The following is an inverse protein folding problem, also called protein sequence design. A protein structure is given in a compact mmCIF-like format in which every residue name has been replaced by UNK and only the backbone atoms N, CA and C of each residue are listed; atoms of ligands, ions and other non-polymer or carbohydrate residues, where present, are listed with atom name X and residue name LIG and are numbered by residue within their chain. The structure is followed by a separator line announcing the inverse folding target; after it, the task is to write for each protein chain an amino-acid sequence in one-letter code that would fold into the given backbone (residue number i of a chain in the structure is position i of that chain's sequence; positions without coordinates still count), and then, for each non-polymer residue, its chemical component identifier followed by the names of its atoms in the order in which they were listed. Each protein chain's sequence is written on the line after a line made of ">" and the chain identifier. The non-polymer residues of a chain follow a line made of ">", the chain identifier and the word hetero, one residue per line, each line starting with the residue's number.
data_IF_773224732340
#
_entry.id   IF_773224732340
#
_cell.length_a   1.000
_cell.length_b   1.000
_cell.length_c   1.000
_cell.angle_alpha   90.00
_cell.angle_beta   90.00
_cell.angle_gamma   90.00
#
_symmetry.space_group_name_H-M   'P 1'
#
loop_
_entity.id
_entity.type
_entity.pdbx_description
1 polymer ?
#
# COMPACT_ATOMS: atom_id res chain seq x y z
N UNK A 1 1.43 -9.91 -16.12
CA UNK A 1 1.84 -9.81 -14.27
C UNK A 1 2.90 -9.52 -14.18
N UNK A 2 3.01 -7.88 -13.31
CA UNK A 2 4.25 -7.45 -13.14
C UNK A 2 4.00 -6.86 -11.74
N UNK A 3 5.06 -7.16 -11.18
CA UNK A 3 5.38 -5.95 -9.62
C UNK A 3 4.33 -6.36 -8.79
N UNK A 4 3.77 -7.80 -8.31
CA UNK A 4 3.20 -7.83 -7.58
C UNK A 4 3.45 -8.47 -6.23
N UNK A 5 3.25 -8.53 -5.16
CA UNK A 5 3.31 -9.24 -3.87
C UNK A 5 2.29 -10.34 -3.80
N UNK A 6 2.17 -11.88 -4.04
CA UNK A 6 1.33 -13.05 -4.31
C UNK A 6 1.78 -13.63 -2.84
N UNK A 7 0.87 -14.12 -1.79
CA UNK A 7 1.28 -14.47 -0.80
C UNK A 7 0.20 -15.15 -0.26
N UNK A 8 0.03 -16.46 0.54
CA UNK A 8 -0.88 -16.80 1.43
C UNK A 8 -2.40 -17.63 0.75
N UNK A 9 -2.01 -17.68 -0.83
CA UNK A 9 -3.05 -18.47 -1.29
C UNK A 9 -3.67 -19.50 -1.39
N UNK A 10 -4.82 -20.37 -0.91
CA UNK A 10 -4.93 -21.89 -1.08
C UNK A 10 -4.92 -22.45 -1.57
N UNK A 11 -4.76 -21.57 -3.37
CA UNK A 11 -5.09 -22.67 -4.40
C UNK A 11 -3.95 -22.42 -5.29
N UNK A 12 -3.80 -21.30 -5.90
CA UNK A 12 -2.55 -20.44 -6.81
C UNK A 12 -2.00 -19.26 -6.54
N UNK A 13 -1.25 -18.74 -6.14
CA UNK A 13 -0.86 -17.42 -6.14
C UNK A 13 -1.17 -16.55 -7.26
N UNK A 14 -0.40 -17.25 -8.61
CA UNK A 14 -0.79 -16.85 -9.93
C UNK A 14 -1.16 -18.01 -10.92
N UNK A 15 -2.29 -17.70 -11.15
CA UNK A 15 -2.98 -18.92 -12.65
C UNK A 15 -3.09 -17.79 -13.74
N UNK A 16 -2.51 -18.80 -14.56
CA UNK A 16 -2.56 -18.64 -16.22
C UNK A 16 -3.66 -19.33 -16.70
N UNK A 17 -5.08 -19.59 -16.90
CA UNK A 17 -5.60 -20.52 -17.78
C UNK A 17 -6.17 -19.57 -18.45
N UNK A 18 -5.72 -20.51 -19.89
CA UNK A 18 -5.92 -20.64 -21.47
C UNK A 18 -5.48 -19.25 -21.88
N UNK A 19 -4.85 -18.69 -21.56
CA UNK A 19 -3.57 -17.85 -21.40
C UNK A 19 -1.80 -17.78 -22.24
N UNK A 20 -2.52 -16.94 -23.27
CA UNK A 20 -1.41 -16.62 -24.21
C UNK A 20 -0.42 -15.24 -24.31
N UNK A 21 0.69 -15.51 -24.62
CA UNK A 21 2.06 -14.67 -25.04
C UNK A 21 1.78 -13.39 -23.77
N UNK A 22 1.58 -14.21 -22.44
CA UNK A 22 1.87 -13.04 -21.47
C UNK A 22 3.21 -12.97 -20.73
N UNK A 23 2.99 -12.03 -20.26
CA UNK A 23 5.05 -11.58 -19.28
C UNK A 23 4.15 -11.40 -17.92
N UNK A 24 5.01 -12.69 -17.13
CA UNK A 24 5.34 -12.66 -16.00
C UNK A 24 6.36 -12.38 -15.28
N UNK A 25 6.36 -11.13 -14.62
CA UNK A 25 7.84 -10.68 -14.40
C UNK A 25 7.88 -9.91 -13.18
N UNK A 26 9.06 -9.96 -12.66
CA UNK A 26 9.43 -9.23 -10.99
C UNK A 26 8.28 -9.77 -9.90
N UNK A 27 7.71 -10.87 -9.74
CA UNK A 27 6.29 -10.90 -8.69
C UNK A 27 7.79 -11.48 -7.49
N UNK A 28 6.63 -11.33 -6.44
CA UNK A 28 7.53 -12.13 -5.09
C UNK A 28 6.01 -12.85 -5.02
N UNK A 29 6.14 -14.31 -5.41
CA UNK A 29 4.89 -15.22 -5.08
C UNK A 29 5.83 -16.46 -4.00
N UNK A 30 5.01 -15.93 -2.65
CA UNK A 30 5.40 -17.39 -1.53
C UNK A 30 3.94 -17.58 -0.58
N UNK A 31 4.60 -18.78 0.04
CA UNK A 31 3.51 -19.29 0.74
C UNK A 31 2.39 -19.68 0.25
N UNK A 32 2.09 -20.50 -0.89
CA UNK A 32 0.96 -20.48 -2.10
C UNK A 32 0.79 -22.14 -1.63
N UNK A 33 0.16 -22.79 -2.09
CA UNK A 33 -0.21 -23.93 -2.64
C UNK A 33 0.17 -23.99 -3.74
N UNK A 34 0.36 -23.32 -4.83
CA UNK A 34 0.81 -23.44 -6.14
C UNK A 34 1.07 -21.57 -6.25
N UNK A 35 2.62 -21.52 -6.39
CA UNK A 35 3.31 -20.38 -6.55
C UNK A 35 2.48 -20.12 -7.81
N UNK A 36 2.72 -20.93 -9.15
CA UNK A 36 2.34 -20.59 -10.22
C UNK A 36 1.62 -21.65 -10.77
N UNK A 37 0.44 -21.60 -11.60
CA UNK A 37 -0.63 -22.28 -12.09
C UNK A 37 -0.26 -21.98 -13.44
N UNK A 38 -0.09 -22.66 -14.25
CA UNK A 38 -0.70 -22.50 -15.92
C UNK A 38 -1.67 -24.02 -16.04
N UNK A 39 -2.47 -23.31 -16.85
CA UNK A 39 -3.35 -24.85 -17.64
C UNK A 39 -4.45 -24.44 -18.68
N UNK A 40 -5.31 -25.40 -18.78
CA UNK A 40 -6.23 -25.20 -19.93
C UNK A 40 -5.63 -24.42 -21.11
N UNK A 41 -4.56 -25.24 -22.24
CA UNK A 41 -3.75 -24.55 -23.06
C UNK A 41 -3.23 -23.53 -22.92
N UNK A 42 -3.24 -22.79 -21.78
CA UNK A 42 -1.82 -21.32 -21.55
C UNK A 42 -0.87 -22.09 -22.16
N UNK A 43 -0.09 -21.00 -23.18
CA UNK A 43 0.95 -21.37 -24.07
C UNK A 43 1.60 -20.11 -24.25
N UNK A 44 3.02 -20.14 -24.46
CA UNK A 44 3.95 -18.41 -25.02
C UNK A 44 3.83 -18.02 -24.18
N UNK A 45 3.62 -18.00 -22.72
CA UNK A 45 4.19 -17.51 -21.73
C UNK A 45 5.42 -17.29 -21.42
N UNK A 46 5.77 -16.11 -21.14
CA UNK A 46 7.41 -15.78 -20.78
C UNK A 46 7.35 -15.39 -19.13
N UNK A 47 8.01 -16.12 -18.05
CA UNK A 47 7.88 -15.99 -17.09
C UNK A 47 9.45 -16.33 -16.50
N UNK A 48 9.85 -14.95 -15.65
CA UNK A 48 11.40 -14.75 -15.44
C UNK A 48 11.45 -13.47 -14.64
N UNK A 49 12.99 -13.16 -13.70
CA UNK A 49 12.78 -12.20 -12.64
C UNK A 49 11.72 -12.81 -11.21
N UNK A 50 10.84 -13.60 -11.34
CA UNK A 50 10.09 -13.81 -10.53
C UNK A 50 10.95 -14.13 -8.70
N UNK A 51 10.38 -14.39 -8.13
CA UNK A 51 11.11 -15.26 -6.82
C UNK A 51 9.54 -16.12 -6.27
N UNK A 52 10.24 -17.20 -6.71
CA UNK A 52 8.92 -18.38 -6.13
C UNK A 52 9.13 -18.99 -4.84
N UNK A 53 8.53 -18.60 -3.15
CA UNK A 53 9.58 -19.20 -1.61
C UNK A 53 8.64 -19.66 -1.27
N UNK A 54 8.81 -20.94 -0.94
CA UNK A 54 8.32 -21.30 -0.04
C UNK A 54 6.65 -21.47 -0.32
N UNK A 55 6.47 -22.24 -1.60
CA UNK A 55 4.98 -22.39 -1.49
C UNK A 55 4.89 -24.01 -2.03
N UNK A 56 4.31 -24.49 -1.60
CA UNK A 56 3.17 -26.41 -1.29
C UNK A 56 4.20 -26.42 -3.05
N UNK A 57 3.86 -26.11 -3.76
CA UNK A 57 4.35 -26.58 -5.42
C UNK A 57 4.70 -24.89 -5.54
N UNK A 58 6.26 -24.79 -6.56
CA UNK A 58 6.78 -23.56 -6.64
C UNK A 58 6.11 -23.45 -8.08
N UNK A 59 5.97 -24.10 -9.04
CA UNK A 59 5.56 -23.75 -10.22
C UNK A 59 4.37 -25.72 -10.39
N UNK A 60 3.34 -25.14 -11.17
CA UNK A 60 2.94 -26.46 -11.22
C UNK A 60 1.91 -26.31 -12.84
N UNK A 61 2.14 -27.14 -14.18
CA UNK A 61 2.14 -27.00 -15.03
C UNK A 61 0.61 -28.15 -15.53
N UNK A 62 -0.26 -28.09 -16.18
CA UNK A 62 -1.24 -29.41 -16.40
C UNK A 62 -1.76 -28.81 -18.07
N UNK A 63 -1.62 -29.16 -18.97
CA UNK A 63 -1.96 -28.84 -20.15
C UNK A 63 -1.43 -27.54 -20.53
N UNK A 64 -0.25 -27.06 -20.52
CA UNK A 64 0.74 -26.04 -21.15
C UNK A 64 1.42 -26.12 -21.81
N UNK A 65 1.70 -25.10 -22.53
CA UNK A 65 2.86 -25.79 -23.43
C UNK A 65 3.73 -24.22 -23.82
N UNK A 66 5.01 -25.24 -24.49
CA UNK A 66 5.91 -23.74 -24.89
C UNK A 66 5.75 -22.42 -24.23
N UNK A 67 5.49 -22.63 -22.53
CA UNK A 67 6.14 -21.31 -22.23
C UNK A 67 7.86 -21.59 -21.23
N UNK A 68 8.32 -19.85 -21.16
CA UNK A 68 9.56 -20.03 -21.63
C UNK A 68 9.56 -19.42 -20.13
N UNK A 69 10.29 -19.63 -19.06
CA UNK A 69 10.79 -19.86 -17.50
C UNK A 69 12.17 -18.76 -17.60
N UNK A 70 12.41 -18.02 -18.48
CA UNK A 70 13.49 -17.07 -18.73
C UNK A 70 13.56 -16.34 -19.85
N UNK A 71 14.02 -15.29 -19.53
CA UNK A 71 14.73 -14.13 -21.19
C UNK A 71 15.84 -13.77 -21.19
N UNK A 72 16.39 -13.94 -22.15
CA UNK A 72 17.99 -13.41 -22.26
C UNK A 72 18.72 -13.82 -21.48
N UNK A 73 18.37 -15.42 -21.44
CA UNK A 73 19.51 -16.32 -20.11
C UNK A 73 19.64 -15.92 -18.69
N UNK A 74 18.24 -14.94 -18.30
CA UNK A 74 17.97 -14.85 -16.88
C UNK A 74 16.46 -15.48 -16.53
N UNK A 75 16.59 -16.12 -15.47
CA UNK A 75 15.53 -16.71 -15.17
C UNK A 75 14.79 -16.59 -13.83
N UNK A 76 13.91 -17.48 -12.92
CA UNK A 76 13.39 -17.04 -11.76
C UNK A 76 14.65 -17.51 -10.60
N UNK A 77 13.81 -17.26 -9.70
CA UNK A 77 14.74 -17.97 -8.49
C UNK A 77 13.81 -18.61 -7.59
N UNK A 78 13.91 -20.02 -7.48
CA UNK A 78 12.91 -20.88 -6.81
C UNK A 78 13.80 -21.44 -5.09
N UNK A 79 13.06 -21.07 -4.54
CA UNK A 79 13.01 -21.51 -3.02
C UNK A 79 13.93 -23.22 -2.78
N UNK A 80 13.62 -23.53 -3.91
CA UNK A 80 13.35 -25.36 -3.73
C UNK A 80 14.55 -26.12 -5.25
N UNK A 81 15.19 -24.84 -5.41
CA UNK A 81 15.85 -25.27 -6.65
C UNK A 81 16.80 -26.57 -6.20
N UNK A 82 16.90 -27.87 -6.87
CA UNK A 82 17.82 -28.70 -6.84
C UNK A 82 18.89 -28.43 -8.19
N UNK A 83 20.61 -28.00 -7.81
CA UNK A 83 21.02 -27.95 -8.83
C UNK A 83 21.15 -26.74 -9.77
N UNK A 84 21.55 -26.90 -11.61
CA UNK A 84 21.35 -26.07 -12.45
C UNK A 84 20.51 -25.45 -13.10
N UNK A 85 19.39 -26.63 -13.21
CA UNK A 85 17.99 -26.03 -14.25
C UNK A 85 16.69 -26.66 -13.00
N UNK A 86 15.72 -25.85 -13.16
CA UNK A 86 14.55 -25.92 -12.57
C UNK A 86 13.71 -26.64 -13.39
N UNK A 87 13.12 -27.76 -12.91
CA UNK A 87 12.28 -28.92 -13.68
C UNK A 87 10.71 -28.58 -13.30
N UNK A 88 9.84 -28.04 -13.85
CA UNK A 88 8.46 -28.28 -13.51
C UNK A 88 7.34 -29.08 -14.34
N UNK A 89 7.81 -29.49 -15.60
CA UNK A 89 7.72 -30.44 -16.27
C UNK A 89 8.26 -30.75 -17.52
N UNK A 90 8.07 -32.02 -18.11
CA UNK A 90 8.99 -32.39 -19.27
C UNK A 90 9.02 -31.65 -20.21
N UNK A 91 8.07 -30.34 -20.19
CA UNK A 91 8.18 -29.35 -21.46
C UNK A 91 8.10 -28.21 -20.84
N UNK A 92 8.44 -27.68 -19.09
CA UNK A 92 8.70 -26.49 -19.01
C UNK A 92 9.41 -26.66 -18.02
N UNK A 93 10.80 -25.98 -18.06
CA UNK A 93 11.98 -25.73 -17.47
C UNK A 93 12.68 -24.62 -17.43
N UNK A 94 13.13 -23.95 -16.34
CA UNK A 94 13.86 -22.92 -16.39
C UNK A 94 15.26 -23.53 -16.74
N UNK A 95 16.02 -22.73 -17.45
CA UNK A 95 17.21 -23.32 -17.70
C UNK A 95 18.55 -22.48 -17.36
N UNK A 96 18.20 -21.01 -17.11
CA UNK A 96 18.65 -19.96 -16.32
C UNK A 96 18.42 -19.93 -14.60
N UNK A 97 17.86 -20.60 -14.00
CA UNK A 97 17.18 -20.15 -12.56
C UNK A 97 18.69 -19.28 -11.86
N UNK A 98 18.11 -18.21 -11.12
CA UNK A 98 19.39 -17.31 -10.10
C UNK A 98 19.60 -18.25 -9.03
N UNK A 99 20.36 -18.09 -8.26
CA UNK A 99 20.87 -18.70 -7.08
C UNK A 99 20.83 -17.89 -5.61
N UNK A 100 20.02 -16.63 -6.09
CA UNK A 100 19.71 -15.81 -5.46
C UNK A 100 18.62 -14.82 -5.11
N UNK A 101 17.38 -14.24 -4.67
CA UNK A 101 16.36 -14.04 -4.90
C UNK A 101 16.39 -12.26 -5.43
N UNK A 102 15.84 -12.25 -6.23
CA UNK A 102 15.38 -11.21 -6.92
C UNK A 102 15.24 -9.75 -5.83
N UNK A 103 16.41 -8.63 -5.54
CA UNK A 103 15.63 -7.85 -4.90
C UNK A 103 14.47 -7.08 -5.51
N UNK A 104 13.29 -6.81 -4.40
CA UNK A 104 12.41 -6.62 -4.63
C UNK A 104 12.08 -5.35 -3.49
N UNK A 105 12.79 -4.51 -3.41
CA UNK A 105 13.12 -3.62 -2.55
C UNK A 105 11.84 -2.39 -3.25
N UNK A 106 11.79 -2.22 -4.03
CA UNK A 106 10.76 -1.47 -5.24
C UNK A 106 9.19 -2.17 -4.58
N UNK A 107 8.73 -3.10 -3.67
CA UNK A 107 7.91 -3.82 -2.73
C UNK A 107 7.51 -3.63 -1.90
N UNK A 108 7.39 -2.17 -1.37
CA UNK A 108 7.04 -2.03 0.06
C UNK A 108 5.57 -1.72 0.31
N UNK A 109 4.58 -2.82 0.80
CA UNK A 109 3.36 -2.12 1.18
C UNK A 109 3.44 -0.85 1.28
N UNK A 110 2.44 -0.07 0.33
CA UNK A 110 2.39 1.38 0.95
C UNK A 110 1.37 1.57 2.11
N UNK A 111 1.46 2.92 2.32
CA UNK A 111 0.26 3.79 3.01
C UNK A 111 -0.24 5.02 2.27
N UNK A 112 -1.42 5.25 2.15
CA UNK A 112 -1.88 6.49 0.86
C UNK A 112 -2.54 7.17 1.88
N UNK A 113 -2.71 8.52 2.22
CA UNK A 113 -3.69 9.30 2.10
C UNK A 113 -4.27 10.00 1.02
N UNK A 114 -5.32 8.99 0.78
CA UNK A 114 -6.71 9.68 0.07
C UNK A 114 -7.09 10.77 0.08
N UNK A 115 -7.92 11.10 1.19
CA UNK A 115 -8.30 12.71 1.85
C UNK A 115 -7.60 13.24 3.04
N UNK A 116 -7.56 14.58 3.37
CA UNK A 116 -7.47 15.44 2.27
C UNK A 116 -6.39 15.48 1.04
N UNK A 117 -6.61 16.22 -0.04
CA UNK A 117 -5.50 16.47 -1.30
C UNK A 117 -4.36 17.20 -0.63
N UNK A 118 -3.20 17.14 -1.41
CA UNK A 118 -2.03 17.40 -1.38
C UNK A 118 -2.88 19.51 -1.01
N UNK A 119 -1.94 20.41 -0.46
CA UNK A 119 -2.46 21.81 0.35
C UNK A 119 -4.28 21.88 0.03
N UNK A 120 -4.64 21.04 0.11
CA UNK A 120 -6.03 21.29 0.24
C UNK A 120 -6.56 22.36 1.09
N UNK A 121 -6.97 23.57 1.34
CA UNK A 121 -7.82 24.38 2.34
C UNK A 121 -8.49 23.64 2.96
N UNK A 122 -9.05 23.27 3.97
CA UNK A 122 -9.77 22.49 5.31
C UNK A 122 -10.65 23.65 6.80
N UNK A 123 -11.40 23.13 6.87
CA UNK A 123 -11.79 23.90 7.95
C UNK A 123 -12.99 22.90 8.61
N UNK A 124 -13.23 23.40 10.02
CA UNK A 124 -13.83 22.48 10.63
C UNK A 124 -13.68 21.39 11.09
N UNK A 125 -14.65 19.70 11.53
CA UNK A 125 -14.63 18.81 11.60
C UNK A 125 -14.43 17.84 10.74
N UNK A 126 -13.41 16.95 10.04
CA UNK A 126 -13.55 16.22 9.00
C UNK A 126 -12.36 14.95 9.17
N UNK A 127 -13.52 13.75 8.52
CA UNK A 127 -12.38 12.74 8.52
C UNK A 127 -11.35 12.98 7.61
N UNK A 128 -10.02 12.56 7.78
CA UNK A 128 -8.73 11.90 7.36
C UNK A 128 -9.03 10.71 7.32
N UNK A 129 -8.79 10.48 5.92
CA UNK A 129 -9.04 8.78 5.17
C UNK A 129 -7.87 8.05 4.38
N UNK A 130 -7.51 7.03 4.41
CA UNK A 130 -6.83 6.39 3.43
C UNK A 130 -6.55 4.91 3.40
N UNK A 131 -6.00 4.13 2.40
CA UNK A 131 -5.61 3.00 2.67
C UNK A 131 -4.19 2.64 2.74
N UNK A 132 -3.99 1.48 3.61
CA UNK A 132 -2.68 0.89 3.82
C UNK A 132 -2.64 -0.71 3.21
N UNK A 133 -1.99 -0.93 2.93
CA UNK A 133 -0.79 -2.44 1.85
C UNK A 133 -0.42 -3.09 2.95
N UNK A 134 -0.30 -2.35 4.25
CA UNK A 134 0.62 -2.70 5.21
C UNK A 134 -0.64 -3.43 6.30
N UNK A 135 -0.15 -4.42 6.66
CA UNK A 135 -1.09 -5.75 7.95
C UNK A 135 -0.86 -4.90 9.11
N UNK A 136 -0.69 -3.76 9.84
CA UNK A 136 -0.42 -3.46 10.84
C UNK A 136 -1.09 -1.96 11.35
N UNK A 137 -1.32 -1.72 12.61
CA UNK A 137 -2.06 -0.30 12.87
C UNK A 137 -1.46 1.06 12.15
N UNK A 138 -2.43 1.51 11.73
CA UNK A 138 -2.55 3.05 10.97
C UNK A 138 -1.94 3.57 12.47
N UNK A 139 -1.13 4.78 12.22
CA UNK A 139 -0.75 5.66 13.15
C UNK A 139 -0.35 7.16 12.45
N UNK A 140 -1.05 8.17 13.40
CA UNK A 140 -1.10 9.43 12.62
C UNK A 140 -0.64 10.39 13.78
N UNK A 141 -0.19 12.01 12.85
CA UNK A 141 -0.11 12.62 14.27
C UNK A 141 -0.05 14.07 12.89
N UNK A 142 0.06 15.26 13.77
CA UNK A 142 -0.37 16.52 13.00
C UNK A 142 1.11 17.11 13.54
N UNK A 143 2.13 17.57 12.98
CA UNK A 143 3.04 18.65 12.86
C UNK A 143 3.96 17.72 13.73
N UNK A 144 4.59 18.31 14.59
CA UNK A 144 5.26 17.63 15.52
C UNK A 144 4.40 17.14 17.09
N UNK A 145 3.39 17.02 16.80
CA UNK A 145 2.68 16.12 18.04
C UNK A 145 2.91 14.72 18.17
N UNK A 146 2.45 14.16 19.04
CA UNK A 146 2.55 12.81 19.49
C UNK A 146 1.74 11.55 18.81
N UNK A 147 2.27 10.82 18.17
CA UNK A 147 1.69 9.60 17.39
C UNK A 147 0.04 9.34 18.27
N UNK A 148 -0.83 9.28 17.39
CA UNK A 148 -2.15 8.82 18.00
C UNK A 148 -2.74 7.91 17.14
N UNK A 149 -3.76 6.69 17.31
CA UNK A 149 -3.86 5.56 16.88
C UNK A 149 -5.12 6.12 16.01
N UNK A 150 -5.40 5.82 14.35
CA UNK A 150 -6.27 5.90 13.58
C UNK A 150 -7.05 4.51 13.78
N UNK A 151 -8.62 5.19 13.38
CA UNK A 151 -9.34 3.57 13.06
C UNK A 151 -9.04 2.82 11.76
N UNK A 152 -8.98 1.62 11.90
CA UNK A 152 -9.03 0.99 11.06
C UNK A 152 -7.51 0.86 10.27
N UNK A 153 -7.40 -0.61 10.04
CA UNK A 153 -6.07 -1.27 8.95
C UNK A 153 -6.04 -1.01 7.97
N UNK A 154 -6.46 -1.36 7.32
CA UNK A 154 -6.73 -1.48 5.47
C UNK A 154 -7.30 -0.03 4.90
N UNK A 155 -8.26 0.52 4.98
CA UNK A 155 -8.95 1.13 5.51
C UNK A 155 -9.25 1.70 6.61
N UNK A 156 -8.31 2.99 7.20
CA UNK A 156 -7.88 4.02 7.72
C UNK A 156 -8.41 5.47 7.74
N UNK A 157 -9.01 5.94 8.87
CA UNK A 157 -9.63 6.98 9.02
C UNK A 157 -9.38 7.50 10.78
N UNK A 158 -9.11 8.88 10.72
CA UNK A 158 -9.16 10.30 12.21
C UNK A 158 -9.90 11.05 11.94
N UNK A 159 -10.38 11.50 12.99
CA UNK A 159 -11.46 12.85 12.82
C UNK A 159 -10.28 14.01 12.97
N UNK A 160 -10.18 14.65 12.53
CA UNK A 160 -9.29 16.22 12.44
C UNK A 160 -10.20 17.19 12.78
N UNK A 161 -9.98 17.55 13.96
CA UNK A 161 -10.85 19.08 13.95
C UNK A 161 -9.85 20.47 14.26
N UNK A 162 -10.32 21.03 13.16
CA UNK A 162 -9.32 21.97 12.84
C UNK A 162 -9.44 23.08 13.85
N UNK A 163 -10.34 23.20 14.45
CA UNK A 163 -10.37 24.17 15.57
C UNK A 163 -9.28 24.13 16.97
N UNK A 164 -9.14 23.03 16.94
CA UNK A 164 -7.64 23.16 17.74
C UNK A 164 -6.42 23.23 17.48
N UNK A 165 -6.20 23.68 15.85
CA UNK A 165 -5.00 24.04 15.19
C UNK A 165 -5.16 25.80 14.77
N UNK A 166 -4.11 26.13 14.59
CA UNK A 166 -4.03 27.36 14.15
C UNK A 166 -4.28 27.66 12.76
N UNK A 167 -4.66 28.81 12.48
CA UNK A 167 -4.62 28.76 10.98
C UNK A 167 -3.22 29.02 9.97
N UNK A 168 -3.24 28.38 8.63
CA UNK A 168 -1.62 28.25 8.39
C UNK A 168 -1.46 26.45 7.82
N UNK A 169 -0.09 26.40 7.31
CA UNK A 169 0.09 25.40 6.37
C UNK A 169 0.40 24.59 8.12
N UNK A 170 -0.31 22.79 7.40
CA UNK A 170 0.04 21.66 8.71
C UNK A 170 0.15 20.28 7.93
N UNK A 171 1.12 19.91 8.33
CA UNK A 171 1.55 18.61 8.18
C UNK A 171 0.80 17.46 8.74
N UNK A 172 0.12 16.54 7.84
CA UNK A 172 -0.58 15.69 8.76
C UNK A 172 0.64 14.40 8.41
N UNK A 173 1.37 13.78 9.39
CA UNK A 173 2.14 12.25 8.98
C UNK A 173 1.31 11.18 9.54
N UNK A 174 1.12 9.90 8.63
CA UNK A 174 0.40 8.59 8.49
C UNK A 174 1.46 7.59 8.33
N UNK A 175 1.86 6.92 9.72
CA UNK A 175 2.68 5.51 9.39
C UNK A 175 1.92 4.59 9.67
N UNK A 176 2.62 3.80 9.13
CA UNK A 176 2.17 1.67 9.09
C UNK A 176 3.22 0.92 9.06
N UNK A 177 3.94 -0.10 9.95
CA UNK A 177 4.64 -0.63 9.93
C UNK A 177 6.83 0.65 9.77
N UNK A 178 7.06 0.26 8.45
CA UNK A 178 8.10 1.04 8.48
C UNK A 178 8.51 1.82 7.43
N UNK A 179 6.56 2.21 6.89
CA UNK A 179 6.71 3.09 6.12
C UNK A 179 6.16 4.48 6.84
N UNK A 180 6.60 5.82 5.92
CA UNK A 180 5.85 7.01 7.05
C UNK A 180 5.32 7.88 5.15
N UNK A 181 4.23 8.27 4.96
CA UNK A 181 3.78 9.30 4.28
C UNK A 181 3.11 10.31 5.17
N UNK A 182 3.13 11.73 4.14
CA UNK A 182 2.57 12.72 4.88
C UNK A 182 2.06 13.66 3.59
N UNK A 183 1.14 14.03 4.24
CA UNK A 183 0.17 15.65 3.80
C UNK A 183 0.15 16.81 4.20
N UNK A 184 0.27 17.52 3.53
CA UNK A 184 0.20 19.16 3.32
C UNK A 184 -1.33 19.64 3.41
N UNK A 185 -1.91 20.42 4.39
CA UNK A 185 -2.77 21.00 4.23
C UNK A 185 -3.27 22.40 4.60
N UNK A 186 -3.98 22.84 4.68
CA UNK A 186 -3.71 24.70 4.77
C UNK A 186 -5.10 24.88 5.69
N UNK A 187 -4.91 25.11 6.92
CA UNK A 187 -6.02 25.25 8.01
C UNK A 187 -6.68 27.06 8.19
N UNK A 188 -7.90 27.09 7.50
CA UNK A 188 -9.17 28.73 7.70
C UNK A 188 -10.14 27.88 8.68
N UNK A 189 -9.57 28.41 9.78
CA UNK A 189 -10.39 28.40 11.07
C UNK A 189 -11.06 29.81 10.43
N UNK A 190 -12.44 30.27 10.93
CA UNK A 190 -13.12 31.32 11.27
C UNK A 190 -12.53 32.03 12.70
N UNK A 191 -12.01 32.99 12.50
CA UNK A 191 -11.47 33.94 13.39
C UNK A 191 -13.30 33.77 14.51
N UNK A 192 -13.48 33.36 15.72
CA UNK A 192 -14.32 33.20 16.75
C UNK A 192 -14.15 34.74 17.12
N UNK A 193 -15.37 35.28 16.54
CA UNK A 193 -15.52 36.91 17.17
C UNK A 193 -15.72 36.76 18.27
N UNK A 194 -15.12 37.78 19.00
CA UNK A 194 -16.05 37.78 20.78
C UNK A 194 -17.07 37.49 20.84
N UNK A 195 -17.99 36.78 21.59
CA UNK A 195 -19.27 36.65 21.68
C UNK A 195 -19.92 38.16 21.89
N UNK A 196 -21.29 38.30 21.33
CA UNK A 196 -22.16 39.72 21.73
C UNK A 196 -22.47 39.94 22.76
N UNK A 197 -21.88 38.95 23.75
CA UNK A 197 -22.17 39.21 25.01
C UNK A 197 -20.54 40.23 26.06
N UNK A 198 -19.92 40.06 24.69
CA UNK A 198 -18.24 40.84 25.82
C UNK A 198 -18.90 42.32 25.19
N UNK A 199 -19.29 42.45 24.10
CA UNK A 199 -19.88 44.07 23.24
C UNK A 199 -20.81 44.85 24.45
N UNK A 200 -21.89 43.74 25.11
CA UNK A 200 -22.99 43.82 25.50
C UNK A 200 -22.51 44.19 27.48
N UNK A 201 -21.91 43.75 27.47
CA UNK A 201 -21.01 43.82 28.67
C UNK A 201 -19.68 45.35 28.88
N UNK A 202 -19.24 45.45 27.87
CA UNK A 202 -19.00 46.82 27.17
C UNK A 202 -19.56 47.80 27.51
N UNK A 203 -20.70 47.64 26.63
CA UNK A 203 -21.86 48.85 26.41
C UNK A 203 -22.39 48.71 27.51
N UNK A 204 -22.59 48.28 28.46
CA UNK A 204 -23.00 48.18 29.64
C UNK A 204 -22.77 49.39 30.76
N UNK A 205 -20.84 48.74 30.81
CA UNK A 205 -20.01 49.54 31.96
C UNK A 205 -20.32 51.06 31.10
N UNK A 206 -20.42 51.16 30.08
CA UNK A 206 -20.38 52.79 29.47
C UNK A 206 -21.55 53.32 29.34
N UNK A 207 -22.91 52.65 29.56
CA UNK A 207 -24.04 52.95 29.87
C UNK A 207 -23.67 53.49 31.44
N UNK A 208 -23.42 52.87 32.11
CA UNK A 208 -23.24 52.33 33.71
C UNK A 208 -22.30 53.92 34.01
N UNK A 209 -21.48 54.11 33.60
CA UNK A 209 -20.57 55.70 33.63
C UNK A 209 -21.39 56.62 33.23
N UNK A 210 -22.01 56.48 32.23
CA UNK A 210 -22.48 57.93 32.37
C UNK A 210 -24.22 58.36 33.29
N UNK A 211 -24.19 57.30 34.10
CA UNK A 211 -25.50 57.45 34.72
C UNK A 211 -24.75 57.84 36.24
N UNK A 212 -23.65 57.64 36.81
CA UNK A 212 -23.27 57.94 37.44
C UNK A 212 -22.08 59.42 37.80
#
# INVERSE_FOLDING_TARGET
>A
IYSNIVEKNYQAGIRLQTSEENIVEFNHVANNQKGIYLCCWSKNNRIFRNNFINNTVNAYCSNSQNNEWQYKGVGNYWSDLYGERYEIDDNNIDFNPVSIPWNISGFRHKIYIIYPKENEIVKGEFFVKGISEIEKSVWFKIDNSSWMLANGTFSWKFLLDTAKLNNGEHTIYVKAGNETVWRKIYVKNEKKTPSFELLYLIIAILIARRLF
#
